data_IF_492123759449
#
_entry.id   IF_492123759449
#
_cell.length_a   1.000
_cell.length_b   1.000
_cell.length_c   1.000
_cell.angle_alpha   90.00
_cell.angle_beta   90.00
_cell.angle_gamma   90.00
#
_symmetry.space_group_name_H-M   'P 1'
#
loop_
_entity.id
_entity.type
_entity.pdbx_description
1 polymer ?
#
# COMPACT_ATOMS: atom_id res chain seq x y z
N UNK A 1 3.93 17.74 -9.09
CA UNK A 1 3.70 16.97 -10.83
C UNK A 1 5.45 17.19 -11.38
N UNK A 2 5.70 16.23 -12.00
CA UNK A 2 6.92 15.98 -12.36
C UNK A 2 7.59 15.76 -13.88
N UNK A 3 8.30 16.95 -14.74
CA UNK A 3 8.45 17.10 -15.87
C UNK A 3 9.71 15.73 -16.02
N UNK A 4 9.67 15.16 -17.69
CA UNK A 4 10.15 13.98 -18.37
C UNK A 4 11.15 14.30 -19.31
N UNK A 5 12.50 14.98 -19.38
CA UNK A 5 13.12 15.52 -20.58
C UNK A 5 12.93 14.46 -21.60
N UNK A 6 13.55 14.48 -22.59
CA UNK A 6 13.86 13.84 -24.05
C UNK A 6 14.86 12.79 -23.54
N UNK A 7 16.15 12.86 -22.55
CA UNK A 7 17.19 12.25 -22.34
C UNK A 7 16.79 11.49 -21.11
N UNK A 8 15.69 10.91 -20.71
CA UNK A 8 14.87 10.45 -19.52
C UNK A 8 15.15 11.06 -18.28
N UNK A 9 15.42 12.25 -18.22
CA UNK A 9 15.55 12.77 -16.93
C UNK A 9 14.01 13.25 -16.47
N UNK A 10 13.65 12.21 -15.00
CA UNK A 10 12.32 13.23 -14.77
C UNK A 10 12.69 13.65 -13.61
N UNK A 11 12.11 15.00 -13.36
CA UNK A 11 12.24 15.67 -12.43
C UNK A 11 11.09 15.92 -11.40
N UNK A 12 10.97 15.83 -9.88
CA UNK A 12 9.95 15.89 -9.30
C UNK A 12 10.29 16.77 -7.91
N UNK A 13 9.46 17.30 -7.75
CA UNK A 13 9.80 18.77 -7.16
C UNK A 13 8.35 17.59 -5.71
N UNK A 14 8.68 17.98 -4.18
CA UNK A 14 7.86 18.39 -3.23
C UNK A 14 7.88 16.50 -2.85
N UNK A 15 8.44 15.98 -2.86
CA UNK A 15 8.78 14.39 -2.45
C UNK A 15 8.92 14.17 -1.32
N UNK A 16 7.46 13.71 -0.46
CA UNK A 16 8.01 13.51 1.08
C UNK A 16 7.66 11.86 1.38
N UNK A 17 8.82 11.70 2.38
CA UNK A 17 8.52 9.93 2.54
C UNK A 17 9.59 9.46 2.16
N UNK A 18 9.10 8.21 1.73
CA UNK A 18 10.59 7.16 1.88
C UNK A 18 10.55 6.89 -0.20
N UNK A 19 11.28 6.30 -0.62
CA UNK A 19 11.37 6.33 -1.83
C UNK A 19 11.05 5.07 -2.74
N UNK A 20 10.41 4.24 -3.08
CA UNK A 20 10.33 3.25 -3.86
C UNK A 20 9.94 3.14 -5.18
N UNK A 21 11.51 2.66 -5.79
CA UNK A 21 11.86 2.60 -7.43
C UNK A 21 11.50 1.13 -8.29
N UNK A 22 10.69 0.96 -9.17
CA UNK A 22 10.72 0.09 -9.86
C UNK A 22 11.40 0.40 -11.20
N UNK A 23 12.01 -0.76 -11.66
CA UNK A 23 12.63 -0.80 -13.07
C UNK A 23 12.08 -2.00 -13.40
N UNK A 24 11.99 -1.82 -15.26
CA UNK A 24 11.34 -2.57 -15.79
C UNK A 24 12.41 -2.47 -17.12
N UNK A 25 13.28 -3.85 -17.50
CA UNK A 25 14.02 -4.16 -18.71
C UNK A 25 13.17 -5.09 -20.02
N UNK A 26 12.35 -5.76 -19.55
CA UNK A 26 11.79 -6.57 -20.23
C UNK A 26 10.16 -6.80 -20.23
N UNK A 27 9.63 -7.44 -20.74
CA UNK A 27 8.02 -7.98 -20.89
C UNK A 27 8.34 -8.63 -19.15
N UNK A 28 8.41 -9.45 -18.27
CA UNK A 28 8.85 -10.14 -17.23
C UNK A 28 9.90 -9.72 -16.19
N UNK A 29 10.87 -9.00 -16.48
CA UNK A 29 11.94 -8.76 -15.63
C UNK A 29 11.83 -6.85 -15.25
N UNK A 30 11.43 -6.62 -13.94
CA UNK A 30 11.67 -6.00 -12.73
C UNK A 30 12.28 -6.30 -11.80
N UNK A 31 13.43 -4.74 -11.27
CA UNK A 31 13.86 -4.89 -10.29
C UNK A 31 12.74 -3.67 -9.22
N UNK A 32 13.18 -4.12 -7.82
CA UNK A 32 12.47 -3.36 -7.07
C UNK A 32 13.89 -2.61 -6.13
N UNK A 33 13.67 -1.62 -5.74
CA UNK A 33 14.30 -0.87 -4.41
C UNK A 33 13.83 0.38 -3.80
N UNK A 34 13.62 -0.07 -2.71
CA UNK A 34 13.09 0.42 -1.27
C UNK A 34 14.24 1.19 -0.41
N UNK A 35 13.96 2.50 -1.32
CA UNK A 35 14.94 3.29 0.40
C UNK A 35 14.46 3.77 0.95
N UNK A 36 15.42 3.68 2.48
CA UNK A 36 15.55 3.83 3.75
C UNK A 36 15.44 5.59 4.18
N UNK A 37 16.09 6.18 3.28
CA UNK A 37 15.95 7.80 3.41
C UNK A 37 14.59 8.39 3.33
N UNK A 38 14.24 8.50 4.32
CA UNK A 38 12.97 9.61 4.31
C UNK A 38 13.88 11.15 4.22
N UNK A 39 13.10 11.94 3.16
CA UNK A 39 12.58 12.86 2.35
C UNK A 39 11.65 13.76 2.67
N UNK A 40 12.21 14.97 2.87
CA UNK A 40 11.06 15.94 3.57
C UNK A 40 10.44 16.22 4.84
N UNK A 41 9.84 16.69 5.18
CA UNK A 41 8.59 16.47 6.45
C UNK A 41 7.67 15.46 6.18
N UNK A 42 7.82 14.28 7.09
CA UNK A 42 6.91 13.21 6.51
C UNK A 42 5.60 13.47 7.64
N UNK A 43 4.55 14.29 7.81
CA UNK A 43 3.50 14.45 8.72
C UNK A 43 3.72 12.86 10.16
N UNK A 44 3.98 13.56 11.10
CA UNK A 44 3.76 12.12 12.10
C UNK A 44 2.34 11.19 12.23
N UNK A 45 2.13 10.14 11.66
CA UNK A 45 0.96 9.88 12.04
C UNK A 45 0.29 10.08 13.21
N UNK A 46 -0.61 10.19 13.33
CA UNK A 46 -1.78 10.67 14.20
C UNK A 46 -1.64 9.31 15.21
N UNK A 47 -0.42 9.74 16.16
CA UNK A 47 -0.62 8.25 17.23
C UNK A 47 -2.10 8.25 17.46
N UNK A 48 -2.51 7.12 17.33
CA UNK A 48 -3.68 6.45 17.45
C UNK A 48 -4.42 6.49 19.11
N UNK A 49 -4.95 7.71 18.76
CA UNK A 49 -5.32 7.50 20.50
C UNK A 49 -4.58 7.64 21.54
N UNK A 50 -4.03 9.02 21.85
CA UNK A 50 -3.61 9.57 23.36
C UNK A 50 -4.40 8.61 24.15
N UNK A 51 -4.54 7.90 25.03
CA UNK A 51 -5.17 7.12 25.80
C UNK A 51 -5.57 8.07 26.63
N UNK A 52 -6.45 8.31 27.04
CA UNK A 52 -7.13 9.76 27.95
C UNK A 52 -7.20 8.69 29.66
N UNK A 53 -5.86 9.13 30.05
CA UNK A 53 -5.23 8.62 31.18
C UNK A 53 -6.84 8.90 32.07
N UNK A 54 -7.39 7.50 32.68
CA UNK A 54 -8.47 7.32 34.12
C UNK A 54 -7.57 6.95 34.45
N UNK A 55 -7.37 7.59 36.16
CA UNK A 55 -6.62 7.45 36.91
C UNK A 55 -6.99 5.86 37.84
N UNK A 56 -6.39 4.91 38.19
CA UNK A 56 -6.29 3.31 38.82
C UNK A 56 -7.87 3.57 39.96
N UNK A 57 -8.97 2.55 39.39
CA UNK A 57 -9.71 2.21 40.95
C UNK A 57 -8.73 0.78 41.00
N UNK A 58 -8.48 0.81 42.32
CA UNK A 58 -7.62 -0.64 42.59
C UNK A 58 -8.44 -2.01 42.71
N UNK A 59 -7.50 -3.16 42.26
CA UNK A 59 -8.20 -4.39 42.19
C UNK A 59 -7.44 -5.17 41.45
N UNK A 60 -5.88 -5.34 42.20
CA UNK A 60 -5.80 -6.67 41.55
C UNK A 60 -5.16 -7.23 40.24
N UNK A 61 -3.86 -7.96 40.23
CA UNK A 61 -2.55 -8.02 39.98
C UNK A 61 -2.33 -7.91 37.99
N UNK A 62 -1.43 -7.36 37.70
CA UNK A 62 -1.53 -7.57 36.05
C UNK A 62 -0.33 -8.50 35.88
N UNK A 63 -0.70 -9.59 35.34
CA UNK A 63 0.37 -10.26 34.67
C UNK A 63 0.62 -9.74 33.36
N UNK A 64 1.83 -8.90 33.55
CA UNK A 64 2.96 -8.89 32.63
C UNK A 64 3.15 -10.04 31.79
N UNK A 65 2.57 -10.39 30.66
CA UNK A 65 2.87 -11.28 29.67
C UNK A 65 2.87 -10.69 28.21
N UNK A 66 4.34 -9.69 28.10
CA UNK A 66 4.97 -10.25 26.75
C UNK A 66 4.85 -10.33 25.46
N UNK A 67 5.49 -9.11 24.77
CA UNK A 67 5.50 -8.81 23.56
C UNK A 67 5.66 -9.71 22.48
N UNK A 68 4.91 -11.38 22.52
CA UNK A 68 4.89 -12.16 21.93
C UNK A 68 3.49 -12.46 21.21
N UNK A 69 2.63 -11.75 21.19
CA UNK A 69 1.51 -12.14 20.73
C UNK A 69 1.05 -10.97 19.47
N UNK A 70 1.77 -9.92 19.47
CA UNK A 70 1.12 -8.58 18.64
C UNK A 70 1.69 -9.02 17.83
N UNK A 71 2.74 -9.22 17.31
CA UNK A 71 3.46 -9.38 16.13
C UNK A 71 2.82 -11.06 14.95
N UNK A 72 2.16 -11.75 15.78
CA UNK A 72 1.79 -12.96 15.02
C UNK A 72 0.45 -12.21 14.33
N UNK A 73 -0.71 -11.77 15.78
CA UNK A 73 -1.80 -11.26 15.29
C UNK A 73 -1.30 -9.90 13.79
N UNK A 74 -0.61 -9.56 14.11
CA UNK A 74 0.40 -7.96 13.03
C UNK A 74 0.17 -9.12 11.46
N UNK A 75 1.00 -9.53 11.58
CA UNK A 75 1.25 -10.75 10.68
C UNK A 75 0.23 -11.15 10.21
N UNK A 76 -0.80 -11.71 10.71
CA UNK A 76 -1.99 -12.80 10.17
C UNK A 76 -2.92 -11.55 8.97
N UNK A 77 -3.14 -10.34 10.02
CA UNK A 77 -3.88 -9.48 9.47
C UNK A 77 -3.02 -8.62 8.09
N UNK A 78 -2.15 -8.50 8.18
CA UNK A 78 -1.44 -8.64 6.72
C UNK A 78 -1.40 -9.08 5.72
N UNK A 79 -1.41 -10.82 5.80
CA UNK A 79 -1.17 -11.57 5.19
C UNK A 79 -3.15 -11.96 4.77
N UNK A 80 -3.66 -11.77 5.57
CA UNK A 80 -5.15 -12.07 5.55
C UNK A 80 -5.89 -10.71 4.58
N UNK A 81 -5.34 -9.16 5.24
CA UNK A 81 -5.65 -8.07 3.84
C UNK A 81 -4.73 -8.23 2.68
N UNK A 82 -3.95 -8.85 2.57
CA UNK A 82 -3.46 -9.01 1.07
C UNK A 82 -3.99 -9.90 0.41
N UNK A 83 -4.26 -10.91 0.85
CA UNK A 83 -4.88 -12.26 0.06
C UNK A 83 -6.44 -11.65 -0.47
N UNK A 84 -7.16 -10.91 0.47
CA UNK A 84 -7.78 -10.36 0.27
C UNK A 84 -8.19 -9.04 -0.91
N UNK A 85 -7.01 -8.26 -1.06
CA UNK A 85 -6.84 -7.58 -1.78
C UNK A 85 -6.19 -7.97 -3.48
N UNK A 86 -5.69 -9.22 -3.31
CA UNK A 86 -5.49 -9.72 -4.35
C UNK A 86 -6.43 -10.11 -4.95
N UNK A 87 -7.74 -11.24 -4.33
CA UNK A 87 -8.70 -11.29 -4.78
C UNK A 87 -9.54 -10.43 -5.38
N UNK A 88 -9.51 -9.47 -5.00
CA UNK A 88 -10.97 -8.37 -5.36
C UNK A 88 -10.35 -7.90 -6.48
N UNK A 89 -9.01 -7.29 -6.64
CA UNK A 89 -8.00 -7.55 -7.64
C UNK A 89 -8.46 -7.90 -9.12
N UNK A 90 -8.03 -9.48 -9.37
CA UNK A 90 -8.96 -10.34 -9.71
C UNK A 90 -9.77 -10.75 -10.24
N UNK A 91 -11.02 -10.11 -9.49
CA UNK A 91 -12.39 -10.11 -9.38
C UNK A 91 -12.65 -9.14 -10.44
N UNK A 92 -12.57 -8.14 -10.29
CA UNK A 92 -12.37 -6.94 -10.45
C UNK A 92 -11.96 -6.87 -12.38
N UNK A 93 -10.94 -7.10 -12.53
CA UNK A 93 -10.18 -7.12 -13.61
C UNK A 93 -10.45 -8.46 -14.59
N UNK A 94 -11.31 -9.50 -14.13
CA UNK A 94 -12.11 -10.58 -14.56
C UNK A 94 -13.51 -9.94 -14.95
N UNK A 95 -14.34 -9.07 -14.25
CA UNK A 95 -15.24 -8.47 -14.77
C UNK A 95 -15.36 -7.49 -15.55
N UNK A 96 -14.06 -6.62 -15.56
CA UNK A 96 -13.47 -6.01 -16.60
C UNK A 96 -13.28 -6.27 -18.05
N UNK A 97 -12.69 -7.16 -17.99
CA UNK A 97 -12.48 -8.97 -19.40
C UNK A 97 -13.85 -8.89 -19.72
N UNK A 98 -14.32 -9.44 -18.96
CA UNK A 98 -15.76 -10.42 -19.21
C UNK A 98 -17.18 -8.98 -19.65
N UNK A 99 -16.95 -7.87 -19.30
CA UNK A 99 -17.89 -6.82 -19.54
C UNK A 99 -17.21 -6.39 -20.75
N UNK A 100 -16.09 -5.90 -21.10
CA UNK A 100 -15.70 -5.55 -22.24
C UNK A 100 -15.78 -6.23 -23.63
N UNK A 101 -15.89 -7.49 -23.45
CA UNK A 101 -16.61 -8.49 -24.21
C UNK A 101 -18.56 -8.56 -24.81
N UNK A 102 -18.75 -7.76 -23.73
CA UNK A 102 -20.82 -7.35 -23.84
C UNK A 102 -20.81 -6.19 -24.84
N UNK A 103 -20.07 -5.33 -25.19
CA UNK A 103 -20.28 -4.10 -25.61
C UNK A 103 -19.08 -3.82 -26.49
N UNK A 104 -18.93 -3.43 -27.57
CA UNK A 104 -19.90 -2.22 -28.45
C UNK A 104 -20.04 -3.27 -30.01
N UNK A 105 -21.36 -3.37 -30.53
CA UNK A 105 -21.62 -4.19 -31.66
C UNK A 105 -20.93 -3.08 -32.77
N UNK A 106 -20.25 -2.53 -33.31
CA UNK A 106 -19.86 -1.39 -34.39
C UNK A 106 -20.66 -2.01 -35.75
N UNK A 107 -21.73 -1.11 -35.57
CA UNK A 107 -22.97 -1.62 -37.09
C UNK A 107 -21.96 -1.00 -38.27
N UNK A 108 -21.82 -2.40 -39.17
CA UNK A 108 -20.65 -1.84 -40.15
C UNK A 108 -21.36 -0.91 -41.28
N UNK A 109 -20.60 -0.06 -41.28
CA UNK A 109 -20.54 1.26 -42.64
C UNK A 109 -20.71 0.57 -43.95
N UNK A 110 -21.60 0.23 -44.81
CA UNK A 110 -21.45 -0.13 -46.03
C UNK A 110 -22.68 1.58 -46.50
#
# INVERSE_FOLDING_TARGET
SGETDLRGLFIADGIQGTTTVIARKDQNLYAFYRGDKVLGQVPNAPANGEAAQQKPAEGQPQQDQGQSGGKGKLLENIKGDNYRYNADQRGQFNDLINNTIKGVKAKGAY
#
